data_IF_786965499302
#
_entry.id   IF_786965499302
#
_cell.length_a   1.000
_cell.length_b   1.000
_cell.length_c   1.000
_cell.angle_alpha   90.00
_cell.angle_beta   90.00
_cell.angle_gamma   90.00
#
_symmetry.space_group_name_H-M   'P 1'
#
loop_
_entity.id
_entity.type
_entity.pdbx_description
1 polymer ?
#
# COMPACT_ATOMS: atom_id res chain seq x y z
N UNK A 1 -18.90 -13.59 58.28
CA UNK A 1 -18.89 -14.06 57.08
C UNK A 1 -19.22 -13.48 56.33
N UNK A 2 -18.55 -12.27 55.75
CA UNK A 2 -19.31 -11.86 54.17
C UNK A 2 -18.17 -10.19 53.97
N UNK A 3 -17.13 -11.04 53.21
CA UNK A 3 -15.88 -10.27 52.66
C UNK A 3 -15.92 -10.53 50.69
N UNK A 4 -16.25 -11.68 50.62
CA UNK A 4 -16.40 -12.21 49.18
C UNK A 4 -17.38 -11.06 47.77
N UNK A 5 -18.30 -10.79 48.95
CA UNK A 5 -19.62 -10.04 47.14
C UNK A 5 -18.65 -8.59 46.58
N UNK A 6 -18.22 -8.40 47.37
CA UNK A 6 -17.62 -6.26 46.71
C UNK A 6 -16.28 -6.69 46.23
N UNK A 7 -15.41 -7.66 46.28
CA UNK A 7 -13.92 -7.90 45.69
C UNK A 7 -14.46 -8.21 43.94
N UNK A 8 -15.48 -9.33 43.74
CA UNK A 8 -15.40 -9.55 42.49
C UNK A 8 -16.29 -8.99 41.77
N UNK A 9 -17.06 -7.49 42.13
CA UNK A 9 -17.76 -6.37 41.57
C UNK A 9 -16.55 -5.95 41.11
N UNK A 10 -15.55 -5.57 41.48
CA UNK A 10 -14.29 -4.27 41.51
C UNK A 10 -13.74 -4.87 40.83
N UNK A 11 -13.41 -6.43 40.53
CA UNK A 11 -12.67 -6.90 39.42
C UNK A 11 -13.23 -7.02 38.01
N UNK A 12 -14.75 -7.51 38.00
CA UNK A 12 -15.50 -7.54 36.57
C UNK A 12 -15.44 -5.90 36.22
N UNK A 13 -15.80 -4.91 37.17
CA UNK A 13 -15.61 -3.76 36.58
C UNK A 13 -14.17 -3.07 36.03
N UNK A 14 -13.15 -3.40 36.47
CA UNK A 14 -11.78 -3.19 36.21
C UNK A 14 -11.59 -3.73 34.70
N UNK A 15 -11.88 -5.62 34.76
CA UNK A 15 -11.77 -5.74 33.29
C UNK A 15 -12.99 -5.58 32.31
N UNK A 16 -13.78 -5.21 32.15
CA UNK A 16 -14.58 -4.61 31.64
C UNK A 16 -13.93 -3.05 30.95
N UNK A 17 -13.30 -2.05 32.04
CA UNK A 17 -12.99 -0.89 31.66
C UNK A 17 -11.80 -1.48 30.73
N UNK A 18 -11.13 -2.30 31.33
CA UNK A 18 -9.94 -2.52 29.95
C UNK A 18 -10.52 -3.00 28.79
N UNK A 19 -11.32 -3.82 28.82
CA UNK A 19 -12.04 -4.33 27.47
C UNK A 19 -12.18 -3.09 26.30
N UNK A 20 -13.09 -2.32 27.27
CA UNK A 20 -13.38 -0.70 26.44
C UNK A 20 -12.09 0.35 25.89
N UNK A 21 -11.05 0.13 26.89
CA UNK A 21 -9.63 1.08 26.53
C UNK A 21 -9.59 0.50 25.54
N UNK A 22 -8.86 -0.83 25.31
CA UNK A 22 -8.46 -1.53 24.14
C UNK A 22 -9.47 -1.65 22.84
N UNK A 23 -10.80 -1.61 23.02
CA UNK A 23 -11.67 -1.63 21.59
C UNK A 23 -11.04 0.05 21.42
N UNK A 24 -11.19 1.11 22.55
CA UNK A 24 -11.34 2.12 22.25
C UNK A 24 -10.40 2.85 21.15
N UNK A 25 -8.71 1.84 21.74
CA UNK A 25 -7.39 2.28 21.12
C UNK A 25 -7.40 1.64 20.24
N UNK A 26 -8.34 0.49 19.69
CA UNK A 26 -7.62 -0.44 18.23
C UNK A 26 -9.33 0.42 17.26
N UNK A 27 -10.42 0.97 17.95
CA UNK A 27 -10.90 1.73 17.13
C UNK A 27 -10.18 3.59 16.50
N UNK A 28 -9.48 3.62 17.52
CA UNK A 28 -9.05 4.93 17.44
C UNK A 28 -7.90 4.83 16.52
N UNK A 29 -7.01 3.63 16.45
CA UNK A 29 -6.01 3.00 15.39
C UNK A 29 -6.65 2.83 14.10
N UNK A 30 -7.91 2.26 14.29
CA UNK A 30 -8.02 2.15 12.70
C UNK A 30 -8.52 3.41 12.20
N UNK A 31 -9.37 4.25 12.48
CA UNK A 31 -9.75 5.64 12.60
C UNK A 31 -9.18 6.47 11.82
N UNK A 32 -7.63 6.07 12.46
CA UNK A 32 -6.65 7.42 12.34
C UNK A 32 -5.74 6.71 11.17
N UNK A 33 -5.40 5.16 10.75
CA UNK A 33 -5.21 4.48 9.41
C UNK A 33 -6.07 4.81 8.26
N UNK A 34 -7.44 5.03 8.61
CA UNK A 34 -8.70 5.30 7.09
C UNK A 34 -8.74 6.69 6.66
N UNK A 35 -8.13 7.56 7.71
CA UNK A 35 -8.03 9.38 7.56
C UNK A 35 -6.57 8.82 6.75
N UNK A 36 -5.65 8.49 7.51
CA UNK A 36 -4.14 8.76 6.59
C UNK A 36 -4.66 8.20 4.99
N UNK A 37 -5.03 7.35 4.86
CA UNK A 37 -5.19 6.87 3.40
C UNK A 37 -5.98 7.75 2.85
N UNK A 38 -7.15 8.10 2.99
CA UNK A 38 -7.99 8.69 2.50
C UNK A 38 -7.25 10.51 1.95
N UNK A 39 -6.49 10.63 3.08
CA UNK A 39 -5.74 12.29 2.76
C UNK A 39 -4.77 11.56 1.83
N UNK A 40 -4.22 10.40 1.69
CA UNK A 40 -2.73 9.94 0.55
C UNK A 40 -3.88 10.13 -0.95
N UNK A 41 -4.76 9.72 -0.65
CA UNK A 41 -5.98 9.24 -2.32
C UNK A 41 -6.07 10.93 -2.31
N UNK A 42 -6.50 11.57 -1.66
CA UNK A 42 -6.96 13.40 -2.09
C UNK A 42 -6.32 14.02 -2.43
N UNK A 43 -4.74 13.51 -1.94
CA UNK A 43 -3.40 14.54 -2.31
C UNK A 43 -2.66 13.86 -3.51
N UNK A 44 -2.51 12.71 -4.12
CA UNK A 44 -2.81 12.09 -5.43
C UNK A 44 -4.01 12.44 -6.73
N UNK A 45 -4.00 13.32 -5.91
CA UNK A 45 -5.38 14.26 -7.06
C UNK A 45 -4.85 14.79 -8.40
N UNK A 46 -3.56 14.46 -8.87
CA UNK A 46 -3.03 14.45 -9.73
C UNK A 46 -2.00 13.43 -10.39
N UNK A 47 -2.11 12.31 -9.84
CA UNK A 47 -0.73 10.83 -10.36
C UNK A 47 -1.85 9.64 -10.21
N UNK A 48 -2.32 8.61 -10.73
CA UNK A 48 -3.17 7.47 -10.45
C UNK A 48 -1.73 6.89 -10.80
N UNK A 49 -1.89 5.77 -9.87
CA UNK A 49 -0.55 5.32 -9.63
C UNK A 49 -1.18 3.59 -9.10
N UNK A 50 -0.50 2.72 -9.60
CA UNK A 50 -0.28 1.53 -8.96
C UNK A 50 0.97 0.29 -8.57
N UNK A 51 0.87 -0.44 -7.79
CA UNK A 51 1.88 -0.74 -6.90
C UNK A 51 1.62 -2.07 -6.87
N UNK A 52 3.24 -3.33 -6.93
CA UNK A 52 2.83 -4.59 -7.15
C UNK A 52 4.15 -5.01 -6.35
N UNK A 53 4.36 -5.80 -5.29
CA UNK A 53 5.39 -6.32 -4.24
C UNK A 53 5.72 -7.91 -4.82
N UNK A 54 6.63 -7.81 -5.20
CA UNK A 54 7.41 -9.27 -5.69
C UNK A 54 8.76 -9.78 -5.11
N UNK A 55 8.76 -10.51 -4.35
CA UNK A 55 10.52 -11.33 -4.24
C UNK A 55 11.22 -9.87 -3.76
N UNK A 56 11.01 -9.04 -2.31
CA UNK A 56 11.07 -8.00 -2.13
C UNK A 56 11.54 -7.01 -2.45
N UNK A 57 11.22 -6.75 -3.98
CA UNK A 57 11.05 -5.41 -4.55
C UNK A 57 9.76 -4.74 -4.89
N UNK A 58 9.48 -3.70 -4.71
CA UNK A 58 8.09 -2.94 -4.70
C UNK A 58 8.68 -2.09 -5.91
N UNK A 59 7.54 -2.58 -7.16
CA UNK A 59 7.34 -2.49 -8.30
C UNK A 59 6.23 -0.77 -8.41
N UNK A 60 6.17 0.04 -8.53
CA UNK A 60 5.15 1.37 -8.91
C UNK A 60 5.51 1.61 -10.54
N UNK A 61 4.40 2.02 -10.93
CA UNK A 61 3.60 2.21 -12.06
C UNK A 61 2.74 3.56 -12.02
N UNK A 62 3.25 4.92 -12.61
CA UNK A 62 2.33 5.72 -12.33
C UNK A 62 1.55 6.64 -13.83
N UNK A 63 1.11 7.43 -13.76
CA UNK A 63 0.68 8.26 -15.04
C UNK A 63 1.27 9.14 -14.58
N UNK A 64 1.26 10.11 -15.65
CA UNK A 64 1.64 11.39 -15.65
C UNK A 64 2.51 11.82 -17.11
N UNK A 65 3.43 12.68 -17.42
CA UNK A 65 3.84 13.18 -18.49
C UNK A 65 5.81 14.12 -17.92
N UNK A 66 6.13 12.71 -17.62
CA UNK A 66 6.11 11.19 -18.14
C UNK A 66 5.68 10.72 -17.70
N UNK A 67 5.31 9.64 -17.48
CA UNK A 67 4.39 8.49 -16.58
C UNK A 67 5.32 7.33 -16.51
N UNK A 68 5.77 6.90 -15.47
CA UNK A 68 6.77 6.16 -14.86
C UNK A 68 6.59 4.99 -14.02
N UNK A 69 7.52 3.90 -14.49
CA UNK A 69 7.57 3.11 -13.39
C UNK A 69 8.96 2.48 -12.63
N UNK A 70 9.24 2.14 -11.76
CA UNK A 70 10.06 2.38 -10.75
C UNK A 70 9.85 0.83 -10.05
N UNK A 71 11.18 0.16 -10.08
CA UNK A 71 11.85 -0.76 -9.04
C UNK A 71 12.01 -0.22 -7.56
N UNK A 72 11.98 -0.50 -6.66
CA UNK A 72 12.67 -0.34 -5.14
C UNK A 72 13.10 -1.65 -3.90
N UNK A 73 14.15 -1.89 -3.91
CA UNK A 73 14.25 -2.97 -2.79
C UNK A 73 13.58 -2.27 -1.18
N UNK A 74 12.53 -3.21 -0.62
CA UNK A 74 11.89 -3.16 0.24
C UNK A 74 12.54 -2.70 1.33
N UNK A 75 13.38 -3.16 1.53
CA UNK A 75 14.54 -3.27 2.39
C UNK A 75 15.18 -1.90 2.56
N UNK A 76 15.79 -1.42 1.84
CA UNK A 76 16.74 -0.23 1.88
C UNK A 76 15.46 0.67 1.58
N UNK A 77 14.67 0.84 0.81
CA UNK A 77 14.18 1.59 -0.06
C UNK A 77 14.93 2.18 -0.85
N UNK A 78 15.84 1.94 -1.34
CA UNK A 78 16.57 1.74 -2.81
C UNK A 78 16.04 1.77 -4.41
N UNK A 79 15.89 2.87 -4.99
CA UNK A 79 15.80 2.78 -6.04
C UNK A 79 16.58 1.78 -7.07
N UNK A 80 16.43 0.73 -7.25
CA UNK A 80 17.17 -0.26 -8.31
C UNK A 80 16.63 -0.07 -9.61
N UNK A 81 16.06 0.56 -10.12
CA UNK A 81 15.63 1.00 -11.73
C UNK A 81 14.37 1.72 -11.96
N UNK A 82 14.43 2.60 -12.99
CA UNK A 82 13.10 3.11 -13.17
C UNK A 82 13.11 3.37 -15.05
N UNK A 83 12.51 3.63 -15.39
CA UNK A 83 11.25 3.48 -17.16
C UNK A 83 10.53 4.84 -16.40
N UNK A 84 10.76 4.98 -17.85
CA UNK A 84 9.57 5.96 -18.38
C UNK A 84 8.97 5.65 -19.69
N UNK A 85 7.28 5.79 -19.34
CA UNK A 85 6.18 5.25 -20.06
C UNK A 85 5.57 6.30 -20.90
N UNK A 86 6.42 7.26 -21.43
CA UNK A 86 5.86 8.32 -22.14
C UNK A 86 4.44 9.15 -21.48
N UNK A 87 3.44 9.87 -22.96
CA UNK A 87 2.37 10.79 -21.58
C UNK A 87 1.57 9.47 -21.65
N UNK A 88 1.10 9.53 -20.55
CA UNK A 88 0.25 8.52 -19.38
C UNK A 88 -0.64 9.39 -19.20
N UNK A 89 -1.90 9.52 -19.27
CA UNK A 89 -3.24 10.26 -18.86
C UNK A 89 -4.31 8.89 -18.32
N UNK A 90 -4.26 7.68 -18.12
CA UNK A 90 -4.97 6.60 -17.52
C UNK A 90 -4.42 6.38 -16.25
N UNK A 91 -4.87 6.02 -15.60
CA UNK A 91 -4.32 4.62 -13.79
C UNK A 91 -3.92 3.80 -14.64
N UNK A 92 -2.55 3.25 -14.87
CA UNK A 92 -2.14 1.85 -15.46
C UNK A 92 -2.03 1.18 -14.06
N UNK A 93 -2.49 -0.29 -14.89
CA UNK A 93 -2.32 -1.30 -14.33
C UNK A 93 -0.80 -2.56 -14.50
N UNK A 94 -0.44 -2.87 -13.65
CA UNK A 94 0.97 -3.65 -13.70
C UNK A 94 0.63 -5.02 -13.20
N UNK A 95 1.41 -6.19 -13.78
CA UNK A 95 1.49 -7.29 -13.36
C UNK A 95 3.36 -7.47 -13.64
N UNK A 96 3.53 -8.56 -12.30
CA UNK A 96 4.73 -8.84 -12.53
C UNK A 96 5.00 -10.47 -12.35
N UNK A 97 5.40 -11.01 -13.41
CA UNK A 97 5.91 -12.41 -14.00
C UNK A 97 7.58 -12.52 -13.23
N UNK A 98 7.99 -13.85 -13.54
CA UNK A 98 9.61 -14.22 -13.17
C UNK A 98 10.05 -13.70 -14.02
N UNK A 99 10.53 -13.43 -14.88
CA UNK A 99 11.38 -12.19 -15.93
C UNK A 99 11.00 -10.88 -16.66
N UNK A 100 9.92 -11.00 -16.33
CA UNK A 100 8.97 -9.41 -17.19
C UNK A 100 8.21 -8.89 -16.25
N UNK A 101 8.09 -7.43 -16.25
CA UNK A 101 6.69 -6.84 -15.96
C UNK A 101 6.22 -6.14 -17.13
N UNK A 102 4.92 -6.21 -17.24
CA UNK A 102 3.88 -5.70 -18.27
C UNK A 102 2.75 -5.00 -17.32
N UNK A 103 2.93 -3.57 -18.53
CA UNK A 103 2.17 -2.24 -18.04
C UNK A 103 1.13 -2.30 -18.93
N UNK A 104 -0.28 -1.94 -17.70
CA UNK A 104 -1.37 -1.67 -18.55
C UNK A 104 -2.30 -0.66 -18.88
N UNK A 105 -2.53 0.05 -20.14
CA UNK A 105 -3.26 0.89 -20.49
C UNK A 105 -4.47 0.90 -20.77
N UNK A 106 -5.79 1.32 -20.66
CA UNK A 106 -7.09 1.59 -21.13
C UNK A 106 -6.65 0.92 -22.92
N UNK A 107 -7.07 -0.60 -22.80
CA UNK A 107 -7.04 -1.16 -24.27
C UNK A 107 -6.25 -1.85 -24.64
N UNK A 108 -4.87 -1.90 -24.46
CA UNK A 108 -3.88 -3.41 -24.85
C UNK A 108 -2.84 -3.17 -23.54
N UNK A 109 -1.87 -3.97 -24.45
CA UNK A 109 -0.71 -4.40 -22.86
C UNK A 109 -0.01 -2.95 -23.90
N UNK A 110 0.90 -2.42 -22.93
CA UNK A 110 1.68 -1.26 -23.28
C UNK A 110 2.76 -1.17 -22.71
N UNK A 111 3.82 -1.90 -22.98
CA UNK A 111 5.67 -1.80 -22.46
C UNK A 111 5.60 -2.95 -21.98
N UNK A 112 6.40 -4.46 -21.95
CA UNK A 112 6.87 -5.40 -21.22
C UNK A 112 8.25 -5.07 -21.04
N UNK A 113 8.25 -5.20 -19.88
CA UNK A 113 9.75 -4.43 -19.20
C UNK A 113 10.15 -5.45 -19.09
N UNK A 114 11.82 -5.89 -18.87
CA UNK A 114 13.00 -6.87 -18.40
C UNK A 114 12.86 -6.39 -16.35
N UNK A 115 12.41 -7.54 -15.61
CA UNK A 115 12.11 -7.22 -14.39
C UNK A 115 13.25 -6.99 -13.80
N UNK A 116 14.57 -7.33 -14.34
CA UNK A 116 16.14 -7.18 -13.41
C UNK A 116 16.12 -6.12 -13.84
N UNK A 117 16.27 -5.08 -15.00
CA UNK A 117 16.75 -4.02 -15.62
C UNK A 117 15.60 -2.75 -15.84
N UNK A 118 13.85 -3.38 -16.00
CA UNK A 118 13.51 -2.14 -16.32
C UNK A 118 13.55 -1.55 -17.74
N UNK A 119 14.55 -2.56 -18.50
CA UNK A 119 14.23 -1.97 -19.91
C UNK A 119 13.11 -2.88 -20.76
N UNK A 120 12.88 -2.01 -21.66
CA UNK A 120 11.57 -2.31 -22.88
C UNK A 120 12.05 -3.86 -23.30
N UNK A 121 11.00 -4.75 -23.53
CA UNK A 121 11.14 -5.94 -24.32
C UNK A 121 10.45 -5.68 -25.78
N UNK A 122 11.19 -5.98 -27.16
CA UNK A 122 10.29 -5.34 -28.17
C UNK A 122 9.70 -6.66 -28.40
#
# INVERSE_FOLDING_TARGET
>A
MTEEGKSGKRVVAVLLGLVLIAGLVAWFGAAQLEKNNQARRDAEGGAQSAAVLSEGVLYEASSGDPGLVTAKDVGSGKELWRSELGAVISKPAISVHEDLIEVQIAGTPWMTLDRSTGRPLE
#
